data_IF_160366434084
#
_entry.id   IF_160366434084
#
_cell.length_a   1.000
_cell.length_b   1.000
_cell.length_c   1.000
_cell.angle_alpha   90.00
_cell.angle_beta   90.00
_cell.angle_gamma   90.00
#
_symmetry.space_group_name_H-M   'P 1'
#
loop_
_entity.id
_entity.type
_entity.pdbx_description
1 polymer ?
#
# COMPACT_ATOMS: atom_id res chain seq x y z
N UNK A 1 -11.78 23.31 22.10
CA UNK A 1 -13.18 21.98 22.42
C UNK A 1 -12.48 21.01 21.24
N UNK A 2 -12.17 20.08 21.79
CA UNK A 2 -11.45 18.51 21.30
C UNK A 2 -13.16 18.36 20.59
N UNK A 3 -13.12 18.05 19.56
CA UNK A 3 -13.77 16.77 18.19
C UNK A 3 -13.67 15.92 18.17
N UNK A 4 -14.23 15.35 17.49
CA UNK A 4 -13.97 13.74 17.21
C UNK A 4 -13.09 14.03 15.98
N UNK A 5 -13.30 15.04 15.35
CA UNK A 5 -12.53 15.63 14.23
C UNK A 5 -10.96 16.13 14.46
N UNK A 6 -10.67 16.72 15.50
CA UNK A 6 -9.75 17.47 15.74
C UNK A 6 -9.68 17.45 17.41
N UNK A 7 -8.26 16.78 17.69
CA UNK A 7 -8.01 16.47 19.27
C UNK A 7 -6.49 17.42 19.44
N UNK A 8 -6.44 18.30 20.50
CA UNK A 8 -5.01 18.35 21.14
C UNK A 8 -4.64 17.54 22.20
N UNK A 9 -4.43 16.32 22.26
CA UNK A 9 -3.41 15.56 23.34
C UNK A 9 -2.87 15.92 23.90
N UNK A 10 -2.24 15.53 25.48
CA UNK A 10 -0.82 16.26 25.96
C UNK A 10 0.15 15.79 25.29
N UNK A 11 1.79 16.00 25.29
CA UNK A 11 2.78 16.08 24.59
C UNK A 11 3.28 14.74 24.16
N UNK A 12 2.90 14.04 25.64
CA UNK A 12 3.66 12.77 25.23
C UNK A 12 2.85 11.59 24.29
N UNK A 13 1.58 11.59 24.51
CA UNK A 13 0.63 11.01 23.61
C UNK A 13 0.56 11.11 21.96
N UNK A 14 1.12 12.53 22.30
CA UNK A 14 1.71 12.94 20.33
C UNK A 14 2.71 12.50 19.86
N UNK A 15 3.83 12.52 20.91
CA UNK A 15 4.99 12.05 20.41
C UNK A 15 5.22 10.49 20.57
N UNK A 16 4.39 9.67 21.27
CA UNK A 16 4.10 8.35 21.20
C UNK A 16 3.23 7.94 20.13
N UNK A 17 2.72 8.48 19.68
CA UNK A 17 1.77 8.38 18.49
C UNK A 17 2.57 8.38 17.29
N UNK A 18 3.01 9.78 17.15
CA UNK A 18 4.36 9.74 15.69
C UNK A 18 5.55 8.27 15.73
N UNK A 19 6.25 8.52 17.16
CA UNK A 19 7.14 7.26 17.09
C UNK A 19 6.83 5.68 16.83
N UNK A 20 5.18 5.54 17.40
CA UNK A 20 4.83 3.94 17.20
C UNK A 20 4.16 3.72 15.68
N UNK A 21 4.24 4.47 15.00
CA UNK A 21 3.72 5.06 13.71
C UNK A 21 4.71 5.28 12.97
N UNK A 22 5.93 5.65 13.22
CA UNK A 22 7.27 5.64 12.05
C UNK A 22 7.84 4.34 12.36
N UNK A 23 7.59 3.38 13.66
CA UNK A 23 8.35 2.55 13.94
C UNK A 23 7.68 1.44 13.22
N UNK A 24 6.39 1.45 13.55
CA UNK A 24 5.56 0.12 12.85
C UNK A 24 5.92 0.20 11.00
N UNK A 25 5.75 1.45 10.70
CA UNK A 25 5.96 1.41 9.33
C UNK A 25 7.84 0.78 8.90
N UNK A 26 8.45 1.23 9.66
CA UNK A 26 9.95 0.84 9.80
C UNK A 26 9.96 -0.72 9.92
N UNK A 27 9.45 -1.21 10.98
CA UNK A 27 9.08 -2.44 10.93
C UNK A 27 8.45 -3.39 9.83
N UNK A 28 7.91 -2.79 9.23
CA UNK A 28 6.70 -3.41 8.44
C UNK A 28 8.15 -3.70 6.95
N UNK A 29 8.76 -2.69 6.80
CA UNK A 29 9.76 -2.85 5.96
C UNK A 29 11.03 -3.62 5.96
N UNK A 30 11.28 -3.25 7.47
CA UNK A 30 12.48 -4.55 7.80
C UNK A 30 12.11 -5.97 8.11
N UNK A 31 10.90 -6.26 7.98
CA UNK A 31 10.57 -7.43 8.43
C UNK A 31 9.96 -8.09 6.51
N UNK A 32 9.35 -7.01 5.93
CA UNK A 32 9.27 -7.46 4.22
C UNK A 32 10.42 -7.91 4.05
N UNK A 33 11.51 -7.05 3.94
CA UNK A 33 13.07 -7.24 3.21
C UNK A 33 13.67 -8.64 3.75
N UNK A 34 13.83 -9.02 5.17
CA UNK A 34 13.94 -9.87 5.94
C UNK A 34 12.99 -11.70 5.25
N UNK A 35 11.61 -11.36 5.31
CA UNK A 35 10.67 -12.56 4.91
C UNK A 35 11.49 -12.67 3.50
N UNK A 36 11.40 -11.45 2.69
CA UNK A 36 11.76 -11.53 0.93
C UNK A 36 13.42 -12.63 1.17
N UNK A 37 14.25 -11.86 1.90
CA UNK A 37 15.36 -12.52 1.63
C UNK A 37 15.62 -13.87 2.33
N UNK A 38 14.77 -14.28 3.33
CA UNK A 38 14.59 -15.57 3.95
C UNK A 38 13.98 -16.13 2.46
N UNK A 39 12.86 -16.10 2.32
CA UNK A 39 12.34 -17.02 1.03
C UNK A 39 13.42 -17.30 -0.15
N UNK A 40 14.28 -16.46 -0.23
CA UNK A 40 14.89 -16.25 -1.71
C UNK A 40 16.26 -17.25 -1.27
N UNK A 41 16.86 -16.94 0.02
CA UNK A 41 17.47 -17.98 0.35
C UNK A 41 17.39 -19.63 0.42
N UNK A 42 15.92 -19.79 1.17
CA UNK A 42 15.26 -21.04 0.94
C UNK A 42 15.14 -21.82 -0.47
N UNK A 43 14.46 -20.91 -1.62
CA UNK A 43 14.52 -21.61 -2.96
C UNK A 43 16.14 -21.87 -3.83
N UNK A 44 16.84 -20.95 -3.36
CA UNK A 44 18.25 -21.06 -3.28
C UNK A 44 18.84 -22.35 -2.94
N UNK A 45 19.06 -22.45 -1.41
CA UNK A 45 19.55 -23.72 -0.74
C UNK A 45 18.71 -24.83 -1.06
N UNK A 46 17.24 -24.57 -1.73
CA UNK A 46 17.06 -26.21 -2.42
C UNK A 46 16.61 -26.37 -3.14
N UNK A 47 17.77 -25.73 -4.17
CA UNK A 47 18.00 -25.88 -5.60
C UNK A 47 16.56 -25.74 -6.41
N UNK A 48 15.56 -24.63 -6.36
CA UNK A 48 14.67 -24.57 -6.72
C UNK A 48 14.78 -23.15 -8.31
N UNK A 49 16.16 -22.71 -7.77
CA UNK A 49 16.82 -21.46 -8.29
C UNK A 49 18.04 -21.42 -8.21
N UNK A 50 19.16 -21.08 -9.31
CA UNK A 50 20.16 -20.45 -9.07
C UNK A 50 20.42 -19.08 -8.32
N UNK A 51 21.32 -18.87 -7.74
CA UNK A 51 22.02 -17.53 -7.16
C UNK A 51 22.01 -16.71 -7.55
N UNK A 52 22.37 -17.01 -9.18
CA UNK A 52 22.35 -15.97 -10.11
C UNK A 52 21.29 -15.38 -10.37
N UNK A 53 20.42 -16.11 -10.47
CA UNK A 53 18.46 -15.35 -10.30
C UNK A 53 18.40 -13.43 -9.78
N UNK A 54 19.33 -13.87 -8.82
CA UNK A 54 19.28 -12.53 -7.66
C UNK A 54 20.79 -11.54 -7.84
N UNK A 55 21.86 -12.32 -8.02
CA UNK A 55 22.95 -11.20 -8.64
C UNK A 55 23.69 -11.26 -9.81
N UNK A 56 23.17 -11.57 -10.85
CA UNK A 56 22.91 -11.38 -12.07
C UNK A 56 22.05 -10.62 -12.85
N UNK A 57 21.84 -9.47 -13.70
CA UNK A 57 20.89 -8.76 -13.94
C UNK A 57 20.90 -9.39 -14.82
N UNK A 58 21.33 -10.01 -15.93
CA UNK A 58 21.17 -10.61 -17.47
C UNK A 58 20.31 -11.94 -17.17
N UNK A 59 20.36 -12.46 -16.01
CA UNK A 59 19.67 -13.87 -15.46
C UNK A 59 17.38 -13.26 -15.38
N UNK A 60 16.72 -13.84 -15.92
CA UNK A 60 15.34 -12.84 -16.15
C UNK A 60 14.91 -13.70 -14.57
N UNK A 61 14.62 -13.07 -13.95
CA UNK A 61 13.83 -13.33 -12.56
C UNK A 61 12.49 -14.04 -12.95
N UNK A 62 12.01 -15.39 -12.74
CA UNK A 62 10.98 -16.45 -13.32
C UNK A 62 9.69 -15.53 -12.49
N UNK A 63 8.27 -15.52 -12.73
CA UNK A 63 7.59 -14.67 -12.74
C UNK A 63 6.82 -15.68 -11.08
N UNK A 64 7.14 -16.93 -10.95
CA UNK A 64 6.22 -17.21 -10.01
C UNK A 64 7.47 -16.83 -8.64
N UNK A 65 8.80 -16.54 -8.46
CA UNK A 65 9.77 -16.51 -7.91
C UNK A 65 8.99 -15.14 -7.40
N UNK A 66 8.75 -13.64 -8.32
CA UNK A 66 8.51 -12.59 -7.92
C UNK A 66 7.30 -12.82 -7.15
N UNK A 67 6.32 -13.74 -7.83
CA UNK A 67 5.24 -13.66 -6.88
C UNK A 67 5.08 -13.76 -5.73
N UNK A 68 6.23 -15.10 -5.05
CA UNK A 68 6.87 -15.66 -4.06
C UNK A 68 7.33 -14.92 -2.73
N UNK A 69 8.10 -13.83 -4.00
CA UNK A 69 8.99 -12.80 -3.13
C UNK A 69 7.97 -11.60 -2.73
N UNK A 70 6.91 -11.11 -3.31
CA UNK A 70 5.73 -10.20 -2.98
C UNK A 70 4.94 -10.72 -1.88
N UNK A 71 4.69 -12.13 -1.51
CA UNK A 71 3.71 -12.87 -0.94
C UNK A 71 4.76 -12.55 0.42
N UNK A 72 6.04 -13.10 0.54
CA UNK A 72 6.79 -12.63 1.64
C UNK A 72 7.02 -11.67 2.43
N UNK A 73 7.18 -10.57 1.51
CA UNK A 73 7.27 -9.61 1.70
C UNK A 73 6.12 -8.97 2.35
N UNK A 74 5.25 -8.89 2.15
CA UNK A 74 3.54 -8.66 2.72
C UNK A 74 3.36 -8.49 3.70
N UNK A 75 3.86 -10.22 3.76
CA UNK A 75 3.80 -11.72 5.39
C UNK A 75 4.29 -10.50 6.06
N UNK A 76 5.58 -10.14 6.00
CA UNK A 76 6.05 -9.44 6.45
C UNK A 76 5.57 -7.73 7.37
N UNK A 77 4.71 -7.42 6.43
CA UNK A 77 4.08 -6.19 7.18
C UNK A 77 2.96 -6.55 7.68
N UNK A 78 2.62 -7.90 7.79
CA UNK A 78 1.12 -8.06 8.89
C UNK A 78 2.34 -8.77 9.66
N UNK A 79 3.13 -9.35 9.60
CA UNK A 79 3.68 -9.65 10.75
C UNK A 79 4.06 -8.56 11.56
N UNK A 80 4.80 -7.78 11.16
CA UNK A 80 5.10 -6.20 12.10
C UNK A 80 3.92 -5.67 12.79
N UNK A 81 2.54 -5.56 11.79
CA UNK A 81 1.28 -5.23 12.36
C UNK A 81 0.98 -6.16 13.97
N UNK A 82 1.23 -7.41 13.39
CA UNK A 82 0.72 -8.12 14.53
C UNK A 82 1.85 -8.02 15.63
N UNK A 83 2.55 -8.35 15.35
CA UNK A 83 3.92 -7.90 16.68
C UNK A 83 3.60 -6.69 17.39
N UNK A 84 3.55 -5.25 16.72
CA UNK A 84 2.73 -4.17 17.15
C UNK A 84 1.93 -4.30 18.18
N UNK A 85 0.44 -4.84 17.59
CA UNK A 85 -0.35 -4.96 18.41
C UNK A 85 -0.41 -6.06 19.84
N UNK A 86 0.29 -7.24 19.93
CA UNK A 86 0.69 -7.91 20.45
C UNK A 86 1.52 -7.04 21.41
N UNK A 87 2.54 -6.34 21.14
CA UNK A 87 3.48 -6.21 22.37
C UNK A 87 2.55 -4.76 23.03
N UNK A 88 1.63 -4.24 22.60
CA UNK A 88 0.87 -3.13 23.00
C UNK A 88 -0.05 -3.03 23.38
N UNK A 89 -0.74 -4.70 23.37
CA UNK A 89 -2.23 -4.95 24.01
C UNK A 89 -3.36 -4.05 23.46
N UNK A 90 -3.25 -3.95 21.76
CA UNK A 90 -3.96 -3.01 21.30
C UNK A 90 -4.95 -3.85 20.56
N UNK A 91 -6.35 -3.62 21.11
CA UNK A 91 -7.69 -4.80 19.93
C UNK A 91 -8.23 -3.82 19.36
N UNK A 92 -8.53 -2.38 19.87
CA UNK A 92 -9.45 -1.43 19.08
C UNK A 92 -8.86 -0.18 18.29
N UNK A 93 -7.44 -0.70 17.70
CA UNK A 93 -7.67 0.41 16.95
C UNK A 93 -7.94 0.63 15.47
N UNK A 94 -8.64 -0.65 15.03
CA UNK A 94 -9.46 -0.43 13.90
C UNK A 94 -11.09 -1.57 14.16
N UNK A 95 -12.06 -1.12 13.52
CA UNK A 95 -12.75 -1.87 13.42
C UNK A 95 -12.95 -2.63 11.84
N UNK A 96 -13.19 -4.12 11.42
CA UNK A 96 -13.48 -4.93 10.75
C UNK A 96 -15.23 -5.77 10.65
N UNK A 97 -15.70 -5.71 9.72
CA UNK A 97 -16.70 -6.56 9.61
C UNK A 97 -17.56 -6.92 8.09
N UNK A 98 -18.58 -7.73 7.89
CA UNK A 98 -19.22 -8.25 6.86
C UNK A 98 -19.78 -6.74 6.37
N UNK A 99 -19.13 -6.51 5.35
CA UNK A 99 -19.69 -5.28 4.55
C UNK A 99 -21.59 -5.19 4.35
N UNK A 100 -22.07 -4.21 4.74
CA UNK A 100 -23.24 -4.03 4.62
C UNK A 100 -23.88 -3.23 3.33
N UNK A 101 -24.94 -2.64 2.89
CA UNK A 101 -25.27 -2.14 1.95
C UNK A 101 -24.68 -0.72 1.47
N UNK A 102 -24.56 0.00 2.93
CA UNK A 102 -24.11 1.31 3.03
C UNK A 102 -22.36 1.02 2.83
N UNK A 103 -21.58 0.17 2.94
CA UNK A 103 -20.64 0.23 2.81
C UNK A 103 -20.52 -0.23 2.03
N UNK A 104 -20.75 -1.11 0.71
CA UNK A 104 -21.13 -1.46 -0.12
C UNK A 104 -21.11 -0.33 -1.25
N UNK A 105 -22.20 0.73 -1.11
CA UNK A 105 -22.36 1.83 -1.26
C UNK A 105 -21.43 2.95 -1.21
N UNK A 106 -20.70 2.95 0.11
CA UNK A 106 -19.35 3.86 0.14
C UNK A 106 -18.05 3.32 -0.79
N UNK A 107 -18.01 2.03 -1.02
CA UNK A 107 -17.04 0.88 -1.73
C UNK A 107 -17.37 1.62 -3.34
N UNK A 108 -17.99 1.85 -3.76
CA UNK A 108 -18.58 2.22 -5.28
C UNK A 108 -17.94 3.42 -5.27
N UNK A 109 -18.48 4.82 -4.48
CA UNK A 109 -18.38 6.25 -4.66
C UNK A 109 -16.88 6.21 -3.90
N UNK A 110 -16.03 5.41 -3.19
CA UNK A 110 -14.86 5.90 -3.10
C UNK A 110 -14.01 4.79 -4.02
N UNK A 111 -14.04 3.71 -4.79
CA UNK A 111 -13.28 3.77 -6.42
C UNK A 111 -13.85 4.87 -7.38
N UNK A 112 -14.83 5.27 -7.77
CA UNK A 112 -14.91 6.41 -8.24
C UNK A 112 -14.12 7.64 -7.97
N UNK A 113 -13.96 7.73 -6.58
CA UNK A 113 -13.29 8.81 -6.02
C UNK A 113 -11.65 8.55 -6.25
N UNK A 114 -11.32 7.38 -6.41
CA UNK A 114 -10.03 6.76 -6.64
C UNK A 114 -9.85 7.75 -8.08
N UNK A 115 -10.79 7.11 -9.13
CA UNK A 115 -10.70 7.51 -10.56
C UNK A 115 -10.68 8.99 -10.80
N UNK A 116 -11.42 9.84 -9.94
CA UNK A 116 -11.86 11.44 -9.77
C UNK A 116 -10.55 11.50 -9.47
N UNK A 117 -9.84 11.30 -8.05
CA UNK A 117 -8.61 12.10 -7.74
C UNK A 117 -7.22 11.34 -8.66
N UNK A 118 -7.16 10.05 -9.50
CA UNK A 118 -6.37 9.83 -10.09
C UNK A 118 -6.24 11.05 -11.26
N UNK A 119 -7.09 11.49 -11.76
CA UNK A 119 -7.41 12.37 -13.12
C UNK A 119 -7.32 13.28 -12.91
N UNK A 120 -7.44 13.79 -11.75
CA UNK A 120 -7.65 15.26 -11.45
C UNK A 120 -5.55 15.67 -11.18
N UNK A 121 -5.36 14.56 -10.47
CA UNK A 121 -3.76 14.51 -10.23
C UNK A 121 -2.99 13.90 -11.41
N UNK A 122 -3.79 13.50 -12.48
CA UNK A 122 -2.69 13.71 -13.75
C UNK A 122 -2.78 14.99 -14.43
N UNK A 123 -4.30 15.69 -14.55
CA UNK A 123 -4.62 16.86 -15.38
C UNK A 123 -3.28 18.31 -14.90
N UNK A 124 -3.16 18.05 -13.40
CA UNK A 124 -2.45 19.08 -12.78
C UNK A 124 -0.70 18.59 -13.09
N UNK A 125 -0.68 17.26 -13.31
CA UNK A 125 0.88 16.98 -13.37
C UNK A 125 0.98 17.35 -14.44
N UNK A 126 0.77 17.37 -15.56
CA UNK A 126 0.68 17.61 -17.32
C UNK A 126 0.75 19.16 -16.87
N UNK A 127 0.00 19.81 -16.55
CA UNK A 127 -0.17 21.32 -16.59
C UNK A 127 0.98 21.69 -16.22
N UNK A 128 1.89 21.33 -14.83
CA UNK A 128 3.04 21.80 -14.29
C UNK A 128 4.32 21.25 -14.89
N UNK A 129 3.57 20.33 -16.17
CA UNK A 129 5.23 19.69 -17.19
C UNK A 129 6.04 18.80 -15.81
N UNK A 130 5.25 18.02 -14.97
CA UNK A 130 6.32 17.74 -14.20
C UNK A 130 6.40 16.04 -14.39
N UNK A 131 7.50 15.81 -14.18
CA UNK A 131 7.69 14.31 -14.52
C UNK A 131 7.34 13.17 -13.13
N UNK A 132 6.78 11.97 -13.33
CA UNK A 132 6.04 10.79 -12.63
C UNK A 132 7.06 9.80 -12.75
N UNK A 133 7.54 9.22 -11.40
CA UNK A 133 8.58 8.14 -11.08
C UNK A 133 7.39 6.71 -12.16
N UNK A 134 8.47 5.77 -11.78
CA UNK A 134 7.28 4.27 -12.16
C UNK A 134 8.01 3.98 -11.14
N UNK A 135 6.97 2.73 -10.53
CA UNK A 135 6.80 1.63 -9.56
C UNK A 135 7.64 0.37 -10.49
N UNK A 136 8.58 -0.07 -9.69
CA UNK A 136 9.60 -0.93 -9.90
C UNK A 136 8.58 -2.39 -10.57
N UNK A 137 7.02 -2.84 -9.39
CA UNK A 137 6.46 -4.10 -10.06
C UNK A 137 5.94 -3.38 -11.56
N UNK A 138 5.63 -2.26 -12.19
CA UNK A 138 5.31 -2.10 -13.41
C UNK A 138 6.44 -2.41 -14.48
N UNK A 139 7.82 -1.78 -13.99
CA UNK A 139 8.71 -2.39 -14.68
C UNK A 139 8.93 -4.05 -14.80
N UNK A 140 9.31 -4.41 -13.99
CA UNK A 140 9.31 -6.07 -13.94
C UNK A 140 8.21 -6.95 -14.99
N UNK A 141 6.58 -6.24 -14.80
CA UNK A 141 5.36 -6.45 -15.60
C UNK A 141 5.72 -5.79 -17.23
N UNK A 142 6.06 -4.91 -17.34
CA UNK A 142 6.96 -4.85 -18.49
C UNK A 142 7.76 -5.68 -19.06
N UNK A 143 8.54 -5.95 -18.73
CA UNK A 143 9.85 -7.38 -19.04
C UNK A 143 8.72 -8.36 -19.25
N UNK A 144 8.46 -8.65 -18.42
CA UNK A 144 7.03 -10.07 -18.63
C UNK A 144 6.09 -9.65 -18.11
N UNK A 145 4.92 -9.53 -19.64
CA UNK A 145 3.24 -9.04 -18.90
C UNK A 145 2.38 -10.07 -18.66
N UNK A 146 2.35 -11.24 -17.96
CA UNK A 146 2.01 -12.51 -17.40
C UNK A 146 2.00 -12.47 -15.73
N UNK A 147 3.19 -11.40 -15.39
CA UNK A 147 3.37 -10.97 -14.11
C UNK A 147 1.76 -10.59 -13.92
N UNK A 148 1.73 -9.16 -14.57
CA UNK A 148 0.57 -8.50 -14.30
C UNK A 148 -0.44 -9.47 -13.65
N UNK A 149 -0.66 -10.43 -14.56
CA UNK A 149 -2.25 -11.11 -14.62
C UNK A 149 -1.69 -12.41 -12.64
N UNK A 150 -0.73 -12.88 -13.24
CA UNK A 150 -0.56 -13.33 -11.49
C UNK A 150 -0.96 -11.81 -10.38
N UNK A 151 -0.19 -10.57 -10.00
CA UNK A 151 -0.31 -9.78 -9.44
C UNK A 151 -1.74 -9.79 -8.78
N UNK A 152 -2.83 -9.46 -9.49
CA UNK A 152 -4.42 -9.57 -9.55
C UNK A 152 -4.38 -10.03 -8.34
N UNK A 153 -4.66 -11.08 -8.52
CA UNK A 153 -4.98 -11.83 -6.77
C UNK A 153 -3.99 -12.17 -6.13
N UNK A 154 -2.89 -11.48 -6.33
CA UNK A 154 -1.92 -11.14 -5.23
C UNK A 154 -2.33 -10.00 -4.44
N UNK A 155 -2.40 -8.45 -5.08
CA UNK A 155 -2.80 -7.87 -4.68
C UNK A 155 -3.81 -7.30 -3.92
N UNK A 156 -4.96 -8.39 -4.63
CA UNK A 156 -6.42 -8.37 -4.04
C UNK A 156 -6.76 -8.98 -2.47
N UNK A 157 -5.89 -10.41 -2.34
CA UNK A 157 -5.49 -10.73 -1.43
C UNK A 157 -4.25 -10.93 -0.14
N UNK A 158 -3.10 -9.84 -0.90
CA UNK A 158 -1.98 -10.09 0.02
C UNK A 158 -1.72 -8.54 0.16
N UNK A 159 -1.21 -8.02 -0.79
CA UNK A 159 -0.85 -6.66 -0.83
C UNK A 159 -1.92 -5.09 0.06
N UNK A 160 -2.93 -5.26 -0.46
CA UNK A 160 -4.22 -4.25 -0.39
C UNK A 160 -4.35 -4.57 1.19
N UNK A 161 -4.41 -6.10 1.51
CA UNK A 161 -5.30 -6.37 3.08
C UNK A 161 -3.92 -5.68 3.92
N UNK A 162 -2.69 -6.20 3.57
CA UNK A 162 -1.18 -5.90 4.40
C UNK A 162 -1.13 -4.63 4.71
N UNK A 163 -1.38 -3.46 3.37
CA UNK A 163 -0.94 -2.38 3.61
C UNK A 163 -1.65 -1.52 3.94
N UNK A 164 -3.59 -1.73 3.88
CA UNK A 164 -4.30 -1.04 4.53
C UNK A 164 -4.31 -1.48 6.06
N UNK A 165 -3.82 -2.66 6.23
CA UNK A 165 -3.94 -2.77 7.70
C UNK A 165 -3.13 -2.14 8.71
N UNK A 166 -2.05 -2.12 8.10
CA UNK A 166 -1.06 -1.43 8.51
C UNK A 166 -1.16 0.77 8.27
N UNK A 167 -1.74 0.82 7.31
CA UNK A 167 -2.02 2.19 7.26
C UNK A 167 -3.37 2.71 7.73
N UNK A 168 -4.20 2.29 7.82
CA UNK A 168 -5.53 2.69 7.86
C UNK A 168 -6.00 1.74 9.49
N UNK A 169 -5.61 0.93 9.58
CA UNK A 169 -5.98 0.05 10.57
C UNK A 169 -5.07 0.43 11.48
N UNK A 170 -3.38 0.52 11.57
CA UNK A 170 -2.82 1.12 12.90
C UNK A 170 -1.88 2.64 12.68
N UNK A 171 -1.54 2.88 11.72
CA UNK A 171 -0.94 4.18 11.67
C UNK A 171 -2.04 5.32 11.79
N UNK A 172 -3.31 5.22 11.11
CA UNK A 172 -3.98 5.86 11.00
C UNK A 172 -4.98 5.92 12.68
N UNK A 173 -5.07 4.71 13.10
CA UNK A 173 -5.81 4.68 14.22
C UNK A 173 -5.10 5.18 15.33
N UNK A 174 -3.54 5.04 15.57
CA UNK A 174 -2.50 6.17 16.36
C UNK A 174 -2.56 7.34 16.33
N UNK A 175 -2.87 7.82 15.08
CA UNK A 175 -2.72 9.33 14.96
C UNK A 175 -4.20 9.75 14.97
N UNK A 176 -5.25 9.06 14.80
CA UNK A 176 -6.51 9.84 15.34
C UNK A 176 -6.69 9.91 16.63
N UNK A 177 -6.32 8.41 17.43
CA UNK A 177 -6.30 9.17 18.89
C UNK A 177 -5.65 10.27 19.14
N UNK A 178 -4.43 10.45 18.91
CA UNK A 178 -3.91 11.62 19.61
C UNK A 178 -4.29 12.74 19.27
N UNK A 179 -4.33 13.00 17.27
CA UNK A 179 -5.04 14.45 16.90
C UNK A 179 -5.96 14.14 16.42
N UNK A 180 -6.97 13.65 16.32
CA UNK A 180 -8.68 13.01 16.21
C UNK A 180 -8.30 12.96 14.35
N UNK A 181 -9.71 12.88 13.62
CA UNK A 181 -9.66 12.48 12.80
C UNK A 181 -9.29 12.81 11.34
N UNK A 182 -8.91 13.98 11.22
CA UNK A 182 -8.73 14.51 10.23
C UNK A 182 -7.00 15.11 9.91
N UNK A 183 -6.25 15.08 11.15
CA UNK A 183 -5.17 14.83 10.68
C UNK A 183 -4.43 13.55 10.87
N UNK A 184 -4.90 13.14 11.45
CA UNK A 184 -4.91 11.14 11.32
C UNK A 184 -5.15 10.99 9.93
N UNK A 185 -6.06 10.93 9.43
CA UNK A 185 -6.21 10.67 8.03
C UNK A 185 -4.89 11.37 7.03
N UNK A 186 -4.75 12.68 7.21
CA UNK A 186 -3.39 13.36 6.49
C UNK A 186 -1.99 12.85 6.49
N UNK A 187 -2.07 12.47 8.15
CA UNK A 187 -0.83 12.11 8.54
C UNK A 187 -0.81 10.66 7.68
N UNK A 188 -1.43 9.51 8.25
CA UNK A 188 -1.30 8.62 7.80
C UNK A 188 -1.09 8.43 5.99
N UNK A 189 -2.50 9.01 5.51
CA UNK A 189 -2.08 9.28 3.71
C UNK A 189 -0.65 9.63 2.95
N UNK A 190 0.07 10.74 4.23
CA UNK A 190 1.07 11.08 4.08
C UNK A 190 2.35 9.96 3.84
N UNK A 191 2.51 9.08 5.04
CA UNK A 191 3.55 8.22 5.35
C UNK A 191 3.14 7.32 4.49
N UNK A 192 1.70 6.57 4.15
CA UNK A 192 1.39 5.90 2.69
C UNK A 192 2.21 6.26 1.63
N UNK A 193 1.92 7.75 1.39
CA UNK A 193 2.57 8.48 -0.19
C UNK A 193 3.95 8.13 0.03
N UNK A 194 5.04 8.41 1.36
CA UNK A 194 6.11 8.29 1.48
C UNK A 194 6.91 7.10 1.27
N UNK A 195 5.56 5.80 2.25
CA UNK A 195 6.33 4.20 1.94
C UNK A 195 6.82 3.95 0.26
N UNK A 196 5.46 4.06 -0.46
CA UNK A 196 6.06 3.95 -1.90
C UNK A 196 7.24 4.14 -2.45
N UNK A 197 7.93 5.55 -1.97
CA UNK A 197 9.33 5.52 -2.17
C UNK A 197 10.11 4.63 -2.47
N UNK A 198 10.53 3.49 -1.77
CA UNK A 198 11.49 2.78 -1.25
C UNK A 198 11.08 1.71 -3.05
N UNK A 199 10.23 1.61 -3.59
CA UNK A 199 9.62 1.01 -4.81
C UNK A 199 9.59 1.90 -5.94
N UNK A 200 9.98 2.69 -6.17
CA UNK A 200 10.08 3.86 -7.28
C UNK A 200 11.78 3.99 -8.22
N UNK A 201 11.80 4.03 -9.62
CA UNK A 201 12.59 4.19 -10.16
C UNK A 201 12.11 5.62 -11.08
N UNK A 202 13.62 6.15 -11.70
CA UNK A 202 13.21 7.48 -12.36
C UNK A 202 13.08 8.64 -11.36
N UNK A 203 12.94 9.90 -12.52
CA UNK A 203 13.02 10.72 -11.86
C UNK A 203 11.17 11.25 -11.42
N UNK A 204 10.86 12.55 -10.78
CA UNK A 204 9.99 12.73 -10.55
C UNK A 204 9.12 11.25 -9.00
N UNK A 205 10.50 11.36 -8.58
CA UNK A 205 9.25 10.31 -7.01
C UNK A 205 8.48 11.06 -6.18
N UNK A 206 9.02 12.13 -5.81
CA UNK A 206 7.79 13.29 -4.97
C UNK A 206 6.69 13.45 -6.08
N UNK A 207 6.31 13.58 -7.02
CA UNK A 207 5.58 13.89 -7.43
C UNK A 207 4.60 12.40 -7.54
N UNK A 208 4.73 11.44 -7.49
CA UNK A 208 4.51 10.10 -7.37
C UNK A 208 4.27 9.29 -5.92
N UNK A 209 4.99 9.89 -4.64
CA UNK A 209 4.81 9.98 -3.52
C UNK A 209 3.55 11.25 -3.31
N UNK A 210 3.22 12.06 -3.48
CA UNK A 210 2.15 13.48 -3.50
C UNK A 210 0.41 12.35 -3.70
N UNK A 211 0.88 11.44 -5.75
CA UNK A 211 0.07 10.98 -6.31
C UNK A 211 -0.94 10.14 -5.06
N UNK A 212 0.26 8.93 -4.56
CA UNK A 212 -0.07 7.97 -3.64
C UNK A 212 -0.64 9.17 -2.53
N UNK A 213 -0.34 9.81 -1.94
CA UNK A 213 -0.57 9.72 -0.42
C UNK A 213 -1.84 11.10 -0.86
N UNK A 214 -2.55 11.55 -2.13
CA UNK A 214 -3.73 11.54 -2.45
C UNK A 214 -4.88 10.72 -2.34
N UNK A 215 -4.43 9.52 -3.33
CA UNK A 215 -5.22 8.54 -3.20
C UNK A 215 -5.66 7.66 -1.34
N UNK A 216 -4.27 8.16 -0.93
CA UNK A 216 -4.35 7.74 0.36
C UNK A 216 -5.19 8.21 1.28
N UNK A 217 -5.42 9.40 0.95
CA UNK A 217 -6.91 10.32 1.44
C UNK A 217 -7.94 9.67 1.20
N UNK A 218 -8.20 9.40 -0.20
CA UNK A 218 -9.53 8.45 -0.40
C UNK A 218 -9.80 7.38 0.54
N UNK A 219 -9.02 6.40 0.36
CA UNK A 219 -9.04 5.27 1.12
C UNK A 219 -9.21 5.65 2.98
N UNK A 220 -8.69 6.37 3.45
CA UNK A 220 -8.44 6.87 4.66
C UNK A 220 -10.10 7.80 5.12
N UNK A 221 -10.71 7.88 4.24
CA UNK A 221 -11.98 8.91 4.25
C UNK A 221 -13.28 7.60 4.05
N UNK A 222 -12.70 6.91 3.22
CA UNK A 222 -13.73 5.59 3.20
C UNK A 222 -14.09 4.94 4.57
N UNK A 223 -12.65 4.83 5.02
CA UNK A 223 -12.25 3.86 6.35
C UNK A 223 -13.33 4.85 7.62
N UNK A 224 -12.98 6.03 7.57
CA UNK A 224 -13.68 7.17 8.29
C UNK A 224 -15.07 7.07 8.46
N UNK A 225 -15.68 6.56 7.08
CA UNK A 225 -17.34 6.93 6.62
C UNK A 225 -17.96 5.76 7.21
N UNK A 226 -17.14 4.31 6.84
CA UNK A 226 -17.93 3.07 6.90
C UNK A 226 -17.39 2.49 8.53
N UNK A 227 -16.36 2.53 9.29
CA UNK A 227 -15.73 2.07 10.55
C UNK A 227 -15.41 0.62 10.12
N UNK A 228 -15.29 0.46 8.77
CA UNK A 228 -14.79 -0.93 8.22
C UNK A 228 -13.60 -1.27 7.56
N UNK A 229 -12.37 -1.80 7.90
CA UNK A 229 -11.54 -1.98 6.93
C UNK A 229 -11.67 -2.84 5.98
N UNK A 230 -12.51 -3.44 5.79
CA UNK A 230 -12.49 -4.47 4.17
C UNK A 230 -13.43 -3.47 3.34
N UNK A 231 -13.41 -2.66 3.38
CA UNK A 231 -13.83 -1.63 2.43
C UNK A 231 -12.89 -1.01 1.63
N UNK A 232 -11.96 -0.14 2.41
CA UNK A 232 -11.00 0.40 1.84
C UNK A 232 -10.42 -0.43 1.06
N UNK A 233 -9.78 -2.26 1.68
CA UNK A 233 -9.07 -3.17 1.83
C UNK A 233 -9.48 -3.67 -0.12
N UNK A 234 -10.98 -3.58 -0.43
CA UNK A 234 -12.06 -3.91 -1.92
C UNK A 234 -11.43 -2.83 -2.82
N UNK A 235 -11.60 -1.53 -2.15
CA UNK A 235 -11.28 -0.55 -3.35
C UNK A 235 -9.93 -0.44 -3.45
N UNK A 236 -8.91 -0.41 -2.53
CA UNK A 236 -7.53 -0.66 -3.29
C UNK A 236 -7.30 -1.44 -3.67
N UNK A 237 -7.45 -3.12 -3.59
CA UNK A 237 -7.09 -4.25 -4.63
C UNK A 237 -7.80 -4.31 -5.78
N UNK A 238 -9.17 -3.39 -5.92
CA UNK A 238 -10.00 -3.13 -7.14
C UNK A 238 -8.98 -1.88 -8.11
N UNK A 239 -8.46 -1.04 -7.47
CA UNK A 239 -8.13 -0.10 -8.15
C UNK A 239 -6.33 -0.78 -8.99
N UNK A 240 -5.83 -1.41 -7.70
CA UNK A 240 -4.55 -2.46 -8.37
C UNK A 240 -4.69 -3.20 -9.51
N UNK A 241 -5.77 -4.11 -9.06
CA UNK A 241 -6.35 -5.16 -10.43
C UNK A 241 -6.53 -3.94 -11.48
N UNK A 242 -7.25 -3.15 -11.53
CA UNK A 242 -7.41 -2.42 -12.49
C UNK A 242 -6.20 -1.46 -13.57
N UNK A 243 -5.59 -1.01 -12.80
CA UNK A 243 -3.83 -1.32 -13.23
C UNK A 243 -3.27 -1.90 -13.45
N UNK A 244 -3.21 -3.01 -13.26
CA UNK A 244 -2.21 -4.21 -13.92
C UNK A 244 -3.12 -4.85 -15.13
N UNK A 245 -4.53 -5.32 -15.13
CA UNK A 245 -4.84 -5.08 -16.05
C UNK A 245 -5.01 -4.25 -17.19
N UNK A 246 -4.31 -3.14 -17.42
CA UNK A 246 -4.35 -1.94 -18.24
C UNK A 246 -3.38 -2.22 -18.91
N UNK A 247 -2.33 -2.37 -17.74
CA UNK A 247 -0.65 -2.39 -17.81
C UNK A 247 -0.35 -3.68 -18.54
N UNK A 248 -1.34 -4.70 -18.17
CA UNK A 248 -1.42 -6.30 -19.12
C UNK A 248 -1.52 -6.29 -20.64
N UNK A 249 -2.87 -5.39 -20.66
CA UNK A 249 -3.23 -4.84 -22.01
C UNK A 249 -2.07 -3.93 -23.08
N UNK A 250 -1.76 -2.98 -22.75
CA UNK A 250 -0.66 -2.50 -22.97
C UNK A 250 0.27 -2.91 -23.31
N UNK A 251 0.82 -3.96 -22.22
CA UNK A 251 2.21 -4.49 -23.02
C UNK A 251 2.41 -5.90 -23.81
N UNK A 252 0.77 -5.69 -24.00
CA UNK A 252 0.72 -6.94 -25.38
C UNK A 252 0.12 -6.09 -26.38
N UNK A 253 0.08 -4.97 -26.24
CA UNK A 253 -0.21 -4.45 -27.53
C UNK A 253 -1.75 -4.51 -27.99
N UNK A 254 -2.37 -5.10 -27.20
CA UNK A 254 -4.20 -4.92 -27.25
C UNK A 254 -4.65 -3.47 -27.07
N UNK A 255 -4.02 -2.54 -26.65
CA UNK A 255 -4.55 -0.99 -26.15
C UNK A 255 -3.17 0.16 -26.72
N UNK A 256 -3.45 0.80 -27.43
CA UNK A 256 -2.37 1.91 -27.60
C UNK A 256 -2.35 2.75 -26.54
N UNK A 257 -1.14 3.20 -26.36
CA UNK A 257 -0.69 4.00 -24.89
C UNK A 257 -1.41 5.47 -25.07
#
# INVERSE_FOLDING_TARGET
MASKYYRVTDWRTRLESVGHSMGVVVAAFLLGYLFTYVVAFVLVGLGFVSLEVFTDPDVPLPGWVAIVAFIAQFSGFVAAVVAYLAWRDETDLFEYGVPDLTDLAWGVAGLVGLFVAAFAVSALIQLLGAETATNEVIELGQQNPRLFLYLIPVTILVVAPAEELLFRGVVQGLFRRAYGVVPGLVLASALFGVAHWLALTGGGKLTYVAIAAVLGIVLGTVYELTDNLVVPVAIHGAWNAFLFGVQYLVATGAVQP
#
